data_IF_653329764390
#
_entry.id   IF_653329764390
#
_cell.length_a   1.000
_cell.length_b   1.000
_cell.length_c   1.000
_cell.angle_alpha   90.00
_cell.angle_beta   90.00
_cell.angle_gamma   90.00
#
_symmetry.space_group_name_H-M   'P 1'
#
loop_
_entity.id
_entity.type
_entity.pdbx_description
1 polymer ?
#
# COMPACT_ATOMS: atom_id res chain seq x y z
N UNK A 1 -11.09 -18.58 3.40
CA UNK A 1 -10.15 -17.59 4.55
C UNK A 1 -9.34 -16.83 3.44
N UNK A 2 -9.56 -15.30 3.49
CA UNK A 2 -9.07 -14.60 2.44
C UNK A 2 -7.63 -14.09 3.33
N UNK A 3 -6.65 -14.56 2.56
CA UNK A 3 -5.19 -14.12 2.86
C UNK A 3 -5.03 -12.62 2.42
N UNK A 4 -5.16 -11.27 2.91
CA UNK A 4 -4.88 -10.20 2.99
C UNK A 4 -3.36 -10.03 2.77
N UNK A 5 -2.65 -10.07 1.76
CA UNK A 5 -1.29 -9.27 2.00
C UNK A 5 -0.99 -8.19 1.86
N UNK A 6 -0.72 -7.75 3.55
CA UNK A 6 -0.59 -6.39 3.91
C UNK A 6 0.93 -6.41 3.95
N UNK A 7 1.22 -4.99 2.58
CA UNK A 7 2.72 -4.60 2.40
C UNK A 7 2.43 -3.24 3.27
N UNK A 8 3.83 -2.71 4.21
CA UNK A 8 3.97 -1.43 4.69
C UNK A 8 4.97 -0.89 3.64
N UNK A 9 4.40 0.64 2.87
CA UNK A 9 5.63 1.09 2.33
C UNK A 9 5.41 2.22 2.02
N UNK A 10 6.48 3.04 2.10
CA UNK A 10 6.59 4.89 2.57
C UNK A 10 6.61 5.39 1.52
N UNK A 11 5.53 6.29 1.46
CA UNK A 11 5.03 6.79 -0.01
C UNK A 11 4.68 8.30 0.34
N UNK A 12 4.92 9.45 -0.47
CA UNK A 12 4.76 10.95 -0.87
C UNK A 12 3.15 10.50 -0.70
N UNK A 13 2.43 11.64 -0.74
CA UNK A 13 0.73 11.63 -0.86
C UNK A 13 0.75 11.65 -2.30
N UNK A 14 1.15 12.14 -3.57
CA UNK A 14 1.28 12.22 -4.44
C UNK A 14 1.31 10.31 -5.24
N UNK A 15 2.41 9.95 -4.81
CA UNK A 15 1.98 8.05 -5.17
C UNK A 15 1.17 7.28 -4.69
N UNK A 16 0.45 7.94 -2.99
CA UNK A 16 -0.24 7.27 -2.55
C UNK A 16 -1.51 7.53 -3.42
N UNK A 17 -1.74 8.36 -3.68
CA UNK A 17 -3.34 8.90 -4.41
C UNK A 17 -3.24 8.11 -5.64
N UNK A 18 -2.04 7.88 -6.07
CA UNK A 18 -2.31 6.84 -7.94
C UNK A 18 -2.63 5.47 -7.37
N UNK A 19 -1.91 4.74 -6.17
CA UNK A 19 -1.98 3.66 -5.73
C UNK A 19 -3.80 3.64 -4.67
N UNK A 20 -3.97 4.41 -4.53
CA UNK A 20 -5.74 4.66 -4.20
C UNK A 20 -6.81 4.77 -5.28
N UNK A 21 -6.26 5.23 -6.28
CA UNK A 21 -7.15 4.93 -7.69
C UNK A 21 -6.89 3.74 -8.16
N UNK A 22 -6.12 2.81 -8.06
CA UNK A 22 -6.02 1.48 -8.75
C UNK A 22 -7.52 0.55 -7.82
N UNK A 23 -8.43 0.39 -8.62
CA UNK A 23 -9.33 -0.61 -7.89
C UNK A 23 -8.78 -1.89 -7.00
N UNK A 24 -7.84 -2.24 -7.47
CA UNK A 24 -7.51 -4.23 -7.01
C UNK A 24 -6.39 -3.57 -6.04
N UNK A 25 -6.56 -2.13 -5.43
CA UNK A 25 -5.56 -1.91 -4.17
C UNK A 25 -6.50 -1.18 -3.15
N UNK A 26 -6.20 -1.33 -2.08
CA UNK A 26 -6.61 0.04 -0.87
C UNK A 26 -5.11 0.26 -0.04
N UNK A 27 -5.05 1.55 0.01
CA UNK A 27 -4.83 2.48 0.81
C UNK A 27 -4.80 2.99 2.31
N UNK A 28 -3.78 2.79 3.51
CA UNK A 28 -4.25 4.09 4.40
C UNK A 28 -2.90 4.19 4.76
N UNK A 29 -2.87 4.97 6.07
CA UNK A 29 -1.66 5.53 6.34
C UNK A 29 -1.75 4.99 7.76
N UNK A 30 -0.63 4.46 8.10
CA UNK A 30 -0.25 3.47 9.36
C UNK A 30 -0.44 4.45 10.47
N UNK A 31 0.48 5.69 10.52
CA UNK A 31 -0.12 6.51 11.93
C UNK A 31 -0.17 7.84 10.85
N UNK A 32 -1.89 8.53 11.12
CA UNK A 32 -2.10 9.51 10.75
C UNK A 32 -1.37 10.67 11.61
N UNK A 33 -0.64 10.66 12.86
CA UNK A 33 0.08 11.37 13.71
C UNK A 33 1.61 11.28 13.11
N UNK A 34 2.35 10.87 12.30
CA UNK A 34 3.83 10.55 12.36
C UNK A 34 3.99 12.03 11.77
N UNK A 35 5.03 12.17 12.22
CA UNK A 35 5.91 13.62 12.05
C UNK A 35 7.02 13.30 10.98
N UNK A 36 8.03 12.01 11.23
CA UNK A 36 9.52 11.49 10.88
C UNK A 36 8.61 11.67 9.45
N UNK A 37 9.03 11.78 8.40
CA UNK A 37 9.11 11.24 7.06
C UNK A 37 9.88 10.48 6.46
N UNK A 38 10.05 10.06 5.85
CA UNK A 38 11.02 9.05 4.93
C UNK A 38 10.91 8.87 3.73
N UNK A 39 11.88 8.94 2.96
CA UNK A 39 12.34 8.64 1.07
C UNK A 39 10.31 7.81 0.55
N UNK A 40 10.29 8.17 -0.30
CA UNK A 40 8.95 7.54 -0.97
C UNK A 40 9.84 6.69 -1.68
N UNK A 41 9.09 5.18 -1.86
CA UNK A 41 9.96 3.99 -2.48
C UNK A 41 9.94 4.66 -4.01
N UNK A 42 8.47 5.00 -4.39
CA UNK A 42 8.58 5.22 -5.79
C UNK A 42 8.97 6.44 -6.38
N UNK A 43 9.81 7.90 -5.30
CA UNK A 43 9.82 9.02 -6.80
C UNK A 43 10.80 9.65 -5.54
N UNK A 44 11.29 8.83 -4.00
CA UNK A 44 12.47 9.41 -3.39
C UNK A 44 12.25 10.57 -2.20
N UNK A 45 11.08 11.39 -2.53
CA UNK A 45 10.56 12.47 -1.76
C UNK A 45 10.11 12.60 -0.99
N UNK A 46 9.95 13.75 0.26
CA UNK A 46 9.19 12.91 1.61
C UNK A 46 8.41 12.62 1.68
N UNK A 47 7.98 11.02 2.37
CA UNK A 47 6.82 10.21 2.46
C UNK A 47 6.00 9.71 3.98
N UNK A 48 5.16 9.44 4.01
CA UNK A 48 4.70 8.50 5.17
C UNK A 48 4.57 7.08 4.93
N UNK A 49 4.03 6.36 6.51
CA UNK A 49 4.28 4.71 6.01
C UNK A 49 2.89 4.98 5.83
N UNK A 50 1.87 3.97 4.81
CA UNK A 50 1.05 3.50 4.35
C UNK A 50 0.70 1.86 4.43
N UNK A 51 -0.01 1.32 4.61
CA UNK A 51 -0.36 0.08 4.31
C UNK A 51 -1.38 0.14 3.31
N UNK A 52 -0.67 -0.78 2.59
CA UNK A 52 -1.46 -1.04 1.40
C UNK A 52 -1.71 -2.89 1.24
N UNK A 53 -3.08 -2.83 0.64
CA UNK A 53 -3.44 -4.44 1.15
C UNK A 53 -4.43 -4.26 -1.08
N UNK A 54 -3.54 -5.85 -1.76
CA UNK A 54 -4.46 -5.96 -2.63
C UNK A 54 -5.40 -6.85 -2.33
N UNK A 55 -6.67 -6.49 -2.94
CA UNK A 55 -7.79 -7.01 -3.16
C UNK A 55 -7.48 -8.16 -4.53
N UNK A 56 -6.55 -8.87 -3.64
CA UNK A 56 -6.73 -10.32 -4.62
C UNK A 56 -7.81 -11.28 -4.53
N UNK A 57 -8.22 -11.42 -5.86
CA UNK A 57 -9.33 -12.65 -5.60
C UNK A 57 -8.02 -14.04 -5.77
N UNK A 58 -8.44 -14.56 -5.14
CA UNK A 58 -7.59 -15.50 -4.76
C UNK A 58 -7.74 -16.84 -6.16
N UNK A 59 -6.90 -16.33 -6.83
CA UNK A 59 -6.94 -17.34 -7.81
C UNK A 59 -6.11 -18.85 -7.48
N UNK A 60 -7.22 -19.37 -7.00
CA UNK A 60 -6.84 -20.61 -6.44
C UNK A 60 -5.91 -21.89 -7.32
N UNK A 61 -4.47 -21.84 -7.00
CA UNK A 61 -4.09 -22.32 -7.94
C UNK A 61 -4.48 -23.92 -7.68
N UNK A 62 -5.32 -24.98 -8.54
CA UNK A 62 -5.88 -25.92 -8.15
C UNK A 62 -4.95 -26.79 -8.25
N UNK A 63 -3.79 -27.20 -7.17
CA UNK A 63 -2.76 -28.19 -7.77
C UNK A 63 -3.69 -29.29 -8.48
N UNK A 64 -2.19 -29.94 -9.37
CA UNK A 64 -2.98 -30.91 -10.09
C UNK A 64 -3.52 -32.48 -9.80
#
# INVERSE_FOLDING_TARGET
MTIHKVEVMTLCNRCADVIQEDEGQTIRRVDPKQRIQEACFICGFRGFDYEVKNKEKVHEQRTI
#
